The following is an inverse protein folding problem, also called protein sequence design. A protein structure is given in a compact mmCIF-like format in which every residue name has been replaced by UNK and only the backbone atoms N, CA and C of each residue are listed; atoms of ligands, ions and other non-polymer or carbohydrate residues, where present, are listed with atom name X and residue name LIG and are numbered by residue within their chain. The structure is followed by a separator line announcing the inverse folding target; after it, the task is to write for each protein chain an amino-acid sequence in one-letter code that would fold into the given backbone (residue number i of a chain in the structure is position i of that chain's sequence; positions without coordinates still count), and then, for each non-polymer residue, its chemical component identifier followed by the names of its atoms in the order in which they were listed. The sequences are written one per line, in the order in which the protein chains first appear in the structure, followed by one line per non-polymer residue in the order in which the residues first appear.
data_IF_408806544642
#
_entry.id   IF_408806544642
#
_cell.length_a   1.000
_cell.length_b   1.000
_cell.length_c   1.000
_cell.angle_alpha   90.00
_cell.angle_beta   90.00
_cell.angle_gamma   90.00
#
_symmetry.space_group_name_H-M   'P 1'
#
loop_
_entity.id
_entity.type
_entity.pdbx_description
1 polymer ?
#
# COMPACT_ATOMS: atom_id res chain seq x y z
N UNK A 1 -21.88 -74.66 19.94
CA UNK A 1 -22.76 -72.81 20.54
C UNK A 1 -21.34 -71.86 20.46
N UNK A 2 -20.22 -72.60 21.02
CA UNK A 2 -18.94 -71.71 21.02
C UNK A 2 -18.31 -71.24 19.87
N UNK A 3 -18.84 -71.74 18.29
CA UNK A 3 -17.75 -70.68 17.44
C UNK A 3 -18.69 -69.94 16.77
N UNK A 4 -20.09 -70.11 16.67
CA UNK A 4 -21.11 -68.65 15.90
C UNK A 4 -20.62 -67.53 16.74
N UNK A 5 -20.64 -67.16 17.86
CA UNK A 5 -20.17 -66.39 19.00
C UNK A 5 -18.82 -65.31 18.66
N UNK A 6 -17.82 -66.44 18.15
CA UNK A 6 -16.39 -65.87 17.99
C UNK A 6 -16.52 -65.45 15.92
N UNK A 7 -17.21 -65.99 15.55
CA UNK A 7 -17.27 -65.23 14.02
C UNK A 7 -18.30 -64.04 13.95
N UNK A 8 -19.01 -64.20 14.65
CA UNK A 8 -19.97 -62.76 14.89
C UNK A 8 -18.97 -61.73 15.49
N UNK A 9 -18.82 -61.81 16.71
CA UNK A 9 -17.42 -60.86 17.02
C UNK A 9 -16.62 -60.39 16.27
N UNK A 10 -15.88 -61.24 15.35
CA UNK A 10 -14.79 -60.92 14.25
C UNK A 10 -15.31 -60.15 13.57
N UNK A 11 -16.66 -60.78 13.02
CA UNK A 11 -17.25 -59.33 11.73
C UNK A 11 -17.62 -58.35 11.97
N UNK A 12 -18.10 -58.17 13.46
CA UNK A 12 -18.14 -57.01 14.32
C UNK A 12 -17.39 -56.03 14.24
N UNK A 13 -15.60 -56.80 14.79
CA UNK A 13 -14.66 -55.84 14.36
C UNK A 13 -14.42 -55.97 13.47
N UNK A 14 -14.46 -56.52 12.66
CA UNK A 14 -13.93 -56.08 10.84
C UNK A 14 -14.78 -54.54 10.34
N UNK A 15 -15.95 -54.96 10.59
CA UNK A 15 -17.06 -53.92 10.52
C UNK A 15 -16.80 -52.70 10.76
N UNK A 16 -16.60 -52.36 12.51
CA UNK A 16 -15.67 -51.35 13.03
C UNK A 16 -14.43 -51.27 12.27
N UNK A 17 -13.29 -51.44 12.09
CA UNK A 17 -12.44 -51.34 11.52
C UNK A 17 -12.54 -50.73 10.25
N UNK A 18 -13.45 -51.43 9.63
CA UNK A 18 -13.54 -51.05 8.17
C UNK A 18 -14.06 -49.48 8.11
N UNK A 19 -15.22 -49.18 9.33
CA UNK A 19 -15.56 -47.87 9.52
C UNK A 19 -14.40 -46.84 9.50
N UNK A 20 -13.38 -47.53 10.82
CA UNK A 20 -12.85 -46.29 11.22
C UNK A 20 -11.87 -45.85 9.73
N UNK A 21 -11.68 -46.88 9.33
CA UNK A 21 -10.83 -46.31 8.00
C UNK A 21 -11.71 -46.05 7.02
N UNK A 22 -12.66 -46.00 6.64
CA UNK A 22 -13.60 -44.89 5.89
C UNK A 22 -13.21 -43.65 6.31
N UNK A 23 -13.41 -43.41 7.32
CA UNK A 23 -13.70 -41.96 8.46
C UNK A 23 -11.92 -41.36 8.56
N UNK A 24 -11.28 -42.01 8.53
CA UNK A 24 -9.98 -41.66 8.60
C UNK A 24 -9.48 -40.96 7.05
N UNK A 25 -9.96 -41.91 6.04
CA UNK A 25 -10.16 -41.30 4.51
C UNK A 25 -11.30 -40.26 4.02
N UNK A 26 -11.86 -40.19 4.83
CA UNK A 26 -12.81 -39.15 4.61
C UNK A 26 -12.25 -37.52 4.91
N UNK A 27 -11.62 -37.73 6.29
CA UNK A 27 -11.32 -36.33 6.93
C UNK A 27 -9.90 -36.56 6.24
N UNK A 28 -9.18 -37.36 6.04
CA UNK A 28 -7.90 -36.93 5.16
C UNK A 28 -8.24 -36.09 3.62
N UNK A 29 -8.93 -36.84 3.02
CA UNK A 29 -9.59 -36.55 1.98
C UNK A 29 -10.27 -34.90 1.91
N UNK A 30 -11.09 -34.93 3.22
CA UNK A 30 -11.45 -33.31 3.18
C UNK A 30 -10.49 -32.29 3.88
N UNK A 31 -9.35 -32.71 4.66
CA UNK A 31 -7.99 -32.18 4.44
C UNK A 31 -7.20 -31.55 3.54
N UNK A 32 -6.89 -32.43 2.33
CA UNK A 32 -6.60 -32.23 1.12
C UNK A 32 -7.13 -30.79 0.59
N UNK A 33 -8.27 -31.37 0.38
CA UNK A 33 -9.33 -30.04 -0.49
C UNK A 33 -9.55 -28.87 0.48
N UNK A 34 -9.37 -28.79 1.87
CA UNK A 34 -9.29 -27.47 2.63
C UNK A 34 -7.76 -26.85 2.31
N UNK A 35 -6.92 -27.66 2.42
CA UNK A 35 -5.47 -26.94 2.16
C UNK A 35 -5.59 -26.58 0.87
N UNK A 36 -5.40 -27.67 -0.76
CA UNK A 36 -5.81 -26.67 -1.79
C UNK A 36 -7.00 -25.47 -2.39
N UNK A 37 -7.57 -25.68 -1.41
CA UNK A 37 -8.65 -24.15 -1.26
C UNK A 37 -7.72 -23.13 -1.15
N UNK A 38 -7.39 -23.37 0.15
CA UNK A 38 -6.69 -22.24 0.95
C UNK A 38 -5.28 -21.66 0.59
N UNK A 39 -4.70 -22.69 -0.48
CA UNK A 39 -3.21 -22.11 -1.25
C UNK A 39 -3.96 -22.26 -2.57
N UNK A 40 -5.13 -22.17 -2.71
CA UNK A 40 -5.62 -21.72 -3.98
C UNK A 40 -6.22 -19.99 -3.75
N UNK A 41 -6.69 -19.79 -2.61
CA UNK A 41 -7.06 -18.30 -2.00
C UNK A 41 -5.39 -17.75 -2.17
N UNK A 42 -4.76 -17.77 -1.35
CA UNK A 42 -3.61 -17.26 -1.09
C UNK A 42 -2.51 -17.07 -2.49
N UNK A 43 -2.59 -18.11 -3.15
CA UNK A 43 -1.97 -18.02 -4.89
C UNK A 43 -3.03 -16.98 -5.83
N UNK A 44 -4.10 -16.85 -5.81
CA UNK A 44 -4.98 -15.57 -6.28
C UNK A 44 -4.63 -14.75 -5.13
N UNK A 45 -4.49 -14.08 -4.40
CA UNK A 45 -4.62 -13.00 -3.41
C UNK A 45 -2.96 -12.26 -3.85
N UNK A 46 -1.49 -13.07 -3.87
CA UNK A 46 -0.29 -12.85 -4.12
C UNK A 46 -0.72 -12.26 -5.50
N UNK A 47 -1.49 -13.12 -6.38
CA UNK A 47 -1.41 -12.57 -7.82
C UNK A 47 -1.65 -11.30 -8.14
N UNK A 48 -3.11 -11.24 -7.19
CA UNK A 48 -3.82 -9.43 -7.47
C UNK A 48 -2.82 -8.84 -7.02
N UNK A 49 -2.29 -8.70 -6.01
CA UNK A 49 -1.39 -7.85 -5.60
C UNK A 49 0.02 -7.58 -6.25
N UNK A 50 0.00 -8.03 -6.53
CA UNK A 50 1.50 -8.18 -7.90
C UNK A 50 0.73 -7.94 -9.24
N UNK A 51 -0.07 -8.14 -9.69
CA UNK A 51 -1.14 -7.14 -10.74
C UNK A 51 -1.56 -5.74 -10.02
N UNK A 52 -1.64 -5.80 -8.99
CA UNK A 52 -2.00 -3.73 -8.30
C UNK A 52 -0.56 -3.28 -8.43
N UNK A 53 0.75 -3.49 -7.57
CA UNK A 53 2.10 -3.27 -7.94
C UNK A 53 2.44 -2.89 -9.02
N UNK A 54 2.10 -4.24 -10.53
CA UNK A 54 2.34 -3.83 -11.19
C UNK A 54 1.66 -2.40 -12.12
N UNK A 55 0.65 -2.93 -11.98
CA UNK A 55 -0.57 -1.58 -12.20
C UNK A 55 0.15 -0.18 -11.72
N UNK A 56 0.38 -0.22 -10.62
CA UNK A 56 0.87 1.27 -9.79
C UNK A 56 1.95 1.08 -10.47
N UNK A 57 2.49 0.58 -10.79
CA UNK A 57 4.21 0.84 -11.31
C UNK A 57 4.33 1.41 -13.06
N UNK A 58 3.14 0.87 -13.85
CA UNK A 58 3.04 0.99 -15.23
C UNK A 58 1.92 2.00 -15.57
N UNK A 59 1.21 2.41 -15.23
CA UNK A 59 0.30 3.54 -15.06
C UNK A 59 0.48 4.65 -14.86
N UNK A 60 1.23 5.15 -13.96
CA UNK A 60 1.64 6.66 -13.48
C UNK A 60 0.16 7.25 -12.95
N UNK A 61 -0.76 6.43 -13.06
CA UNK A 61 -1.71 7.03 -12.55
C UNK A 61 -2.10 6.25 -10.76
N UNK A 62 -1.85 6.66 -9.84
CA UNK A 62 -2.13 6.35 -8.52
C UNK A 62 -3.11 6.63 -8.08
N UNK A 63 -4.19 8.26 -8.42
CA UNK A 63 -4.75 7.92 -8.28
C UNK A 63 -6.25 6.88 -8.30
N UNK A 64 -5.93 6.36 -9.61
CA UNK A 64 -7.01 5.72 -10.24
C UNK A 64 -7.21 4.04 -9.03
N UNK A 65 -5.87 4.08 -8.77
CA UNK A 65 -5.79 2.86 -7.81
C UNK A 65 -6.46 2.88 -6.73
N UNK A 66 -5.89 4.05 -5.97
CA UNK A 66 -6.70 4.87 -5.27
C UNK A 66 -8.17 4.67 -4.99
N UNK A 67 -8.50 5.21 -5.80
CA UNK A 67 -10.05 5.01 -6.51
C UNK A 67 -10.56 3.42 -6.42
N UNK A 68 -10.23 2.56 -7.41
CA UNK A 68 -10.59 1.15 -7.09
C UNK A 68 -10.55 0.96 -5.35
N UNK A 69 -9.88 0.72 -4.75
CA UNK A 69 -9.65 0.32 -3.21
C UNK A 69 -10.78 1.31 -2.63
N UNK A 70 -11.87 2.57 -3.19
CA UNK A 70 -12.91 2.88 -2.53
C UNK A 70 -14.43 2.15 -2.36
N UNK A 71 -14.04 0.67 -2.14
CA UNK A 71 -15.30 -0.47 -2.20
C UNK A 71 -15.42 -0.43 -0.76
N UNK A 72 -16.74 -0.52 -0.52
CA UNK A 72 -16.99 -0.49 1.03
C UNK A 72 -16.66 -1.27 1.68
N UNK A 73 -16.40 -2.45 1.67
CA UNK A 73 -15.56 -3.57 2.10
C UNK A 73 -14.51 -2.79 2.98
N UNK A 74 -13.71 -1.58 1.80
CA UNK A 74 -12.24 -1.85 1.89
C UNK A 74 -11.80 -0.75 2.68
N UNK A 75 -12.70 0.18 2.62
CA UNK A 75 -12.60 1.45 2.80
C UNK A 75 -11.67 1.97 4.10
N UNK A 76 -12.11 0.74 5.11
CA UNK A 76 -11.45 1.23 6.30
C UNK A 76 -9.98 0.64 6.52
N UNK A 77 -9.36 0.28 5.54
CA UNK A 77 -7.89 -0.22 5.48
C UNK A 77 -7.28 0.07 4.49
N UNK A 78 -8.02 1.18 3.26
CA UNK A 78 -7.50 1.52 1.85
C UNK A 78 -6.30 2.71 2.72
N UNK A 79 -5.99 3.47 3.24
CA UNK A 79 -5.02 3.92 3.26
C UNK A 79 -3.61 2.98 3.67
N UNK A 80 -3.68 1.68 4.92
CA UNK A 80 -2.51 1.12 4.66
C UNK A 80 -2.42 -0.14 3.64
N UNK A 81 -3.28 -0.40 2.79
CA UNK A 81 -2.93 -1.31 1.21
C UNK A 81 -2.64 -0.22 0.64
N UNK A 82 -2.91 0.95 0.26
CA UNK A 82 -2.16 2.22 -0.72
C UNK A 82 -0.79 2.18 -0.15
N UNK A 83 -0.43 2.30 1.42
CA UNK A 83 0.96 2.49 1.36
C UNK A 83 1.77 1.43 1.13
N UNK A 84 0.98 -0.02 1.61
CA UNK A 84 1.69 -1.24 1.24
C UNK A 84 2.29 -1.51 -0.53
N UNK A 85 1.48 -0.98 -1.07
CA UNK A 85 0.85 -1.20 -2.44
C UNK A 85 2.28 -0.01 -2.80
N UNK A 86 2.50 1.48 -2.24
CA UNK A 86 3.38 2.41 -2.43
C UNK A 86 5.06 1.80 -2.17
N UNK A 87 5.10 1.47 -1.20
CA UNK A 87 6.14 0.63 -0.58
C UNK A 87 7.01 -0.49 -1.68
N UNK A 88 6.09 -1.13 -2.19
CA UNK A 88 6.32 -2.27 -3.01
C UNK A 88 6.70 -1.54 -4.50
N UNK A 89 6.76 -0.63 -4.71
CA UNK A 89 6.71 0.37 -5.99
C UNK A 89 7.88 1.15 -5.61
N UNK A 90 8.21 1.58 -4.55
CA UNK A 90 9.23 2.45 -3.93
C UNK A 90 9.67 1.97 -2.77
N UNK A 91 10.77 1.58 -2.51
CA UNK A 91 11.87 0.98 -1.44
C UNK A 91 12.11 1.61 -0.17
N UNK A 92 11.95 3.03 -1.02
CA UNK A 92 12.51 4.36 0.03
C UNK A 92 11.22 4.56 0.49
N UNK A 93 10.10 4.90 -0.12
CA UNK A 93 8.74 4.94 0.37
C UNK A 93 8.25 4.01 1.71
N UNK A 94 8.98 2.58 1.39
CA UNK A 94 8.80 1.74 2.46
C UNK A 94 9.94 1.94 3.40
N UNK A 95 11.03 2.83 3.28
CA UNK A 95 11.53 2.92 4.47
C UNK A 95 11.39 3.94 5.74
N UNK A 96 9.91 4.68 5.20
CA UNK A 96 9.35 5.62 6.43
C UNK A 96 7.91 4.95 6.38
N UNK A 97 7.43 4.81 7.48
CA UNK A 97 6.01 4.27 8.17
C UNK A 97 4.83 5.28 7.85
N UNK A 98 4.94 5.89 6.14
CA UNK A 98 3.83 6.53 5.82
C UNK A 98 2.38 6.29 5.16
N UNK A 99 1.51 6.71 5.24
CA UNK A 99 0.01 6.16 5.42
C UNK A 99 -0.73 7.01 4.80
N UNK A 100 -1.16 7.01 3.43
CA UNK A 100 -1.67 8.00 2.74
C UNK A 100 -3.15 8.09 3.40
N UNK A 101 -3.25 9.08 4.08
CA UNK A 101 -4.81 9.89 4.50
C UNK A 101 -6.41 10.40 3.27
N UNK A 102 -5.74 10.93 2.48
CA UNK A 102 -6.40 11.69 1.42
C UNK A 102 -5.94 12.03 0.13
N UNK A 103 -6.58 11.57 -0.77
CA UNK A 103 -6.06 11.26 -1.91
C UNK A 103 -7.22 11.28 -2.97
N UNK A 104 -6.68 12.87 -3.85
CA UNK A 104 -7.75 13.20 -4.90
C UNK A 104 -7.19 13.94 -6.01
N UNK A 105 -8.05 14.62 -7.22
CA UNK A 105 -6.88 14.91 -8.08
C UNK A 105 -6.74 16.80 -7.00
N UNK A 106 -5.20 16.19 -7.69
CA UNK A 106 -4.70 17.72 -7.12
C UNK A 106 -4.03 17.86 -5.88
N UNK A 107 -4.67 16.81 -4.69
CA UNK A 107 -4.34 17.13 -3.74
C UNK A 107 -4.21 15.88 -3.06
N UNK A 108 -3.38 15.96 -2.19
CA UNK A 108 -2.87 14.36 -0.81
C UNK A 108 -2.01 15.32 0.15
N UNK A 109 -2.67 13.98 0.86
CA UNK A 109 -1.92 14.07 2.55
C UNK A 109 -1.65 12.88 2.91
N UNK A 110 -0.44 12.92 3.35
CA UNK A 110 0.09 11.54 4.10
C UNK A 110 0.25 12.00 5.92
N UNK A 111 0.35 10.53 6.02
CA UNK A 111 0.88 10.79 7.73
C UNK A 111 1.99 10.09 7.84
N UNK A 112 2.80 10.56 8.52
CA UNK A 112 4.20 9.53 8.83
C UNK A 112 4.62 9.47 10.45
N UNK A 113 4.57 8.32 10.50
CA UNK A 113 5.53 7.65 12.33
C UNK A 113 7.10 8.16 12.47
N UNK A 114 7.48 8.50 13.41
CA UNK A 114 8.54 8.67 13.88
C UNK A 114 9.84 7.48 14.20
N UNK A 115 8.64 6.73 14.46
CA UNK A 115 9.16 5.55 15.24
C UNK A 115 10.58 4.50 14.36
N UNK A 116 10.53 4.52 12.86
CA UNK A 116 11.25 4.16 11.66
C UNK A 116 12.79 4.62 11.24
N UNK A 117 12.58 6.14 11.59
CA UNK A 117 13.14 7.55 11.17
C UNK A 117 13.40 8.53 12.11
N UNK A 118 13.83 8.03 13.46
CA UNK A 118 14.10 8.97 14.32
C UNK A 118 15.84 9.09 14.42
N UNK A 119 16.27 10.19 14.48
CA UNK A 119 17.73 10.64 14.70
C UNK A 119 17.60 10.05 16.22
N UNK A 120 19.22 10.31 16.62
CA UNK A 120 19.66 9.89 17.89
C UNK A 120 19.30 11.34 19.01
N UNK A 121 18.60 12.27 18.33
CA UNK A 121 18.54 13.77 18.86
C UNK A 121 17.21 14.12 19.60
N UNK A 122 16.52 12.46 19.42
CA UNK A 122 14.65 12.72 19.52
C UNK A 122 13.86 13.35 18.33
N UNK A 123 14.60 13.34 17.17
CA UNK A 123 13.36 14.29 16.28
C UNK A 123 13.73 13.07 15.04
N UNK A 124 13.06 13.81 14.18
CA UNK A 124 12.57 13.01 12.73
C UNK A 124 14.06 13.43 12.15
N UNK A 125 14.55 12.00 11.11
CA UNK A 125 15.71 12.62 10.23
C UNK A 125 15.38 13.08 8.92
N UNK A 126 16.30 13.84 8.28
CA UNK A 126 16.07 15.16 7.93
C UNK A 126 15.51 14.43 6.07
N UNK A 127 15.83 13.61 6.05
CA UNK A 127 15.72 12.79 4.70
C UNK A 127 15.06 12.14 5.09
N UNK A 128 13.99 11.50 5.65
CA UNK A 128 12.97 11.13 5.90
C UNK A 128 11.98 12.02 5.43
N UNK A 129 11.79 13.31 6.55
CA UNK A 129 11.22 14.52 5.76
C UNK A 129 11.14 14.74 4.61
N UNK A 130 12.61 14.42 3.95
CA UNK A 130 12.02 14.55 2.04
C UNK A 130 12.09 13.56 1.74
N UNK A 131 11.37 12.28 1.39
CA UNK A 131 10.83 11.30 1.44
C UNK A 131 9.45 11.39 1.35
N UNK A 132 9.38 12.26 2.46
CA UNK A 132 7.82 12.34 2.69
C UNK A 132 7.42 13.61 2.21
N UNK A 133 8.10 14.37 1.94
CA UNK A 133 7.62 15.24 1.14
C UNK A 133 7.33 15.27 -0.39
N UNK A 134 8.59 14.38 -0.61
CA UNK A 134 9.03 14.22 -2.39
C UNK A 134 7.67 13.54 -2.81
N UNK A 135 7.05 12.16 -1.70
CA UNK A 135 6.22 10.99 -2.17
C UNK A 135 4.78 11.98 -1.94
N UNK A 136 4.20 12.62 -1.19
CA UNK A 136 3.34 13.48 -1.25
C UNK A 136 2.60 14.24 -2.31
N UNK A 137 3.93 14.90 -2.44
CA UNK A 137 3.89 16.08 -3.31
C UNK A 137 3.88 15.74 -4.93
N UNK A 138 4.83 14.41 -5.23
CA UNK A 138 4.65 13.36 -6.46
C UNK A 138 3.09 12.86 -6.63
N UNK A 139 2.27 12.66 -5.32
CA UNK A 139 1.25 12.09 -5.69
C UNK A 139 0.19 12.88 -6.10
N UNK A 140 0.03 14.36 -5.64
CA UNK A 140 -0.63 15.02 -5.92
C UNK A 140 -0.26 15.53 -7.26
N UNK A 141 0.78 16.37 -7.75
CA UNK A 141 0.89 16.10 -9.02
C UNK A 141 0.89 14.83 -10.23
N UNK A 142 0.89 13.74 -9.66
CA UNK A 142 0.78 12.63 -10.36
C UNK A 142 -0.78 12.67 -10.92
N UNK A 143 -1.66 12.89 -10.16
CA UNK A 143 -3.04 12.59 -9.87
C UNK A 143 -3.82 13.79 -10.88
N UNK A 144 -3.26 14.80 -11.32
CA UNK A 144 -3.05 15.83 -12.51
C UNK A 144 -2.74 15.18 -13.53
N UNK A 145 -2.08 15.12 -14.15
CA UNK A 145 -1.66 14.29 -15.38
C UNK A 145 -1.97 12.93 -16.00
N UNK A 146 -2.09 12.95 -17.17
CA UNK A 146 -2.59 11.93 -17.96
C UNK A 146 -2.16 10.67 -17.89
N UNK A 147 -2.65 9.68 -18.27
CA UNK A 147 -1.99 7.94 -18.38
C UNK A 147 -0.66 7.61 -19.29
N UNK A 148 -0.35 9.04 -20.04
CA UNK A 148 1.21 8.64 -20.83
C UNK A 148 1.94 9.96 -20.06
N UNK A 149 1.53 10.72 -19.47
CA UNK A 149 2.42 11.77 -19.17
C UNK A 149 3.25 11.28 -18.23
N UNK A 150 4.53 12.05 -17.97
CA UNK A 150 5.49 11.49 -16.96
C UNK A 150 6.23 12.57 -16.50
N UNK A 151 6.21 12.71 -15.13
CA UNK A 151 6.95 13.41 -14.09
C UNK A 151 8.23 13.18 -13.65
N UNK A 152 9.28 13.70 -13.81
CA UNK A 152 10.98 13.62 -13.39
C UNK A 152 10.58 14.66 -12.33
N UNK A 153 11.27 14.77 -10.88
CA UNK A 153 11.82 15.55 -9.58
C UNK A 153 13.38 15.79 -10.43
N UNK A 154 13.42 17.35 -10.46
CA UNK A 154 14.43 17.90 -11.26
C UNK A 154 14.96 18.89 -9.59
N UNK A 155 14.03 19.16 -9.17
CA UNK A 155 14.83 20.13 -7.66
C UNK A 155 14.04 19.83 -6.67
N UNK A 156 14.62 19.50 -5.75
CA UNK A 156 14.40 19.73 -4.00
C UNK A 156 14.88 20.43 -3.37
N UNK A 157 14.01 21.16 -2.74
CA UNK A 157 14.55 22.22 -1.39
C UNK A 157 13.76 22.05 -0.51
N UNK A 158 14.08 22.22 0.92
CA UNK A 158 13.70 21.74 1.97
C UNK A 158 14.07 22.73 2.74
N UNK A 159 12.54 23.32 3.62
CA UNK A 159 12.88 24.41 4.47
C UNK A 159 12.40 23.68 6.05
N UNK A 160 13.30 23.83 6.83
CA UNK A 160 13.39 23.14 8.29
C UNK A 160 13.07 24.23 9.27
N UNK A 161 11.91 24.12 9.53
CA UNK A 161 11.09 25.38 10.75
C UNK A 161 11.72 25.36 11.98
N UNK A 162 11.00 24.17 12.61
CA UNK A 162 11.61 23.19 13.70
C UNK A 162 11.80 21.73 13.75
N UNK A 163 12.52 21.10 14.85
CA UNK A 163 12.74 20.08 15.15
C UNK A 163 11.18 19.12 14.61
N UNK A 164 11.28 18.20 13.83
CA UNK A 164 9.97 17.24 14.07
C UNK A 164 10.00 15.98 14.87
N UNK A 165 8.90 15.87 15.50
CA UNK A 165 8.47 14.90 16.44
C UNK A 165 7.25 13.92 16.54
N UNK A 166 7.19 12.59 16.61
CA UNK A 166 5.91 12.15 16.61
C UNK A 166 5.34 12.06 15.62
N UNK A 167 3.71 12.18 15.40
CA UNK A 167 3.04 11.83 14.38
C UNK A 167 3.11 13.09 13.48
N UNK A 168 3.74 12.72 12.20
CA UNK A 168 3.86 14.17 11.44
C UNK A 168 2.59 14.22 10.01
N UNK A 169 1.95 15.44 9.34
CA UNK A 169 1.13 15.43 8.52
C UNK A 169 1.85 16.20 7.47
N UNK A 170 2.03 15.40 6.33
CA UNK A 170 2.35 16.22 5.33
C UNK A 170 0.61 15.94 4.16
N UNK A 171 0.95 17.92 3.53
CA UNK A 171 -0.02 17.87 2.66
C UNK A 171 0.72 18.94 1.17
N UNK A 172 -0.18 18.30 0.11
CA UNK A 172 0.55 19.29 -0.96
C UNK A 172 -1.22 19.21 -1.78
N UNK A 173 -1.43 20.80 -2.15
CA UNK A 173 -2.17 20.90 -2.79
C UNK A 173 -1.38 21.94 -4.56
N UNK A 174 -2.02 21.04 -5.20
CA UNK A 174 -1.17 21.26 -6.64
C UNK A 174 -2.78 21.49 -7.67
N UNK A 175 -2.68 22.51 -8.08
CA UNK A 175 -3.90 23.13 -8.98
C UNK A 175 -2.37 23.40 -10.30
N UNK A 176 -2.80 22.79 -11.44
CA UNK A 176 -1.66 22.64 -12.65
C UNK A 176 -2.27 24.19 -13.59
N UNK A 177 -1.41 25.26 -13.76
CA UNK A 177 -1.40 26.41 -14.33
C UNK A 177 -2.52 26.59 -15.06
N UNK A 178 -3.42 27.68 -15.55
CA UNK A 178 -4.64 27.59 -16.15
C UNK A 178 -3.95 27.76 -17.70
N UNK A 179 -3.66 27.04 -18.64
CA UNK A 179 -3.02 27.20 -19.78
C UNK A 179 -2.62 28.77 -20.30
N UNK A 180 -1.22 28.26 -20.43
CA UNK A 180 -0.25 29.77 -21.60
C UNK A 180 1.43 29.73 -21.17
N UNK A 181 1.48 28.77 -20.31
CA UNK A 181 2.78 28.26 -19.67
C UNK A 181 3.61 26.79 -20.29
N UNK A 182 4.38 27.33 -21.95
CA UNK A 182 5.02 26.54 -22.47
C UNK A 182 5.79 26.01 -21.31
N UNK A 183 6.15 26.27 -20.33
CA UNK A 183 7.09 25.63 -19.27
C UNK A 183 6.38 24.23 -18.87
N UNK A 184 7.55 23.15 -19.53
CA UNK A 184 7.69 21.85 -19.02
C UNK A 184 7.11 21.53 -17.12
N UNK A 185 7.61 22.57 -16.57
CA UNK A 185 7.80 22.63 -15.26
C UNK A 185 6.71 22.92 -14.53
N UNK A 186 6.53 21.56 -13.60
CA UNK A 186 5.24 21.51 -12.53
C UNK A 186 6.25 21.99 -10.87
N UNK A 187 5.68 22.97 -10.56
CA UNK A 187 6.16 23.01 -9.21
C UNK A 187 5.13 23.15 -7.97
N UNK A 188 5.28 22.11 -6.80
CA UNK A 188 4.73 21.36 -5.86
C UNK A 188 5.01 22.14 -4.46
N UNK A 189 4.38 22.60 -3.69
CA UNK A 189 4.83 23.03 -2.44
C UNK A 189 3.99 21.89 -1.24
N UNK A 190 5.01 20.99 -0.24
CA UNK A 190 4.74 20.61 0.45
C UNK A 190 4.59 20.85 1.79
N UNK A 191 3.54 21.14 2.61
CA UNK A 191 3.74 21.66 4.18
C UNK A 191 3.70 20.80 5.09
N UNK A 192 4.49 20.14 6.05
CA UNK A 192 4.66 19.04 6.71
C UNK A 192 4.19 19.59 8.73
N UNK A 193 3.44 19.03 9.27
CA UNK A 193 2.86 19.98 9.88
C UNK A 193 2.89 18.48 11.52
N UNK A 194 3.15 19.15 12.50
CA UNK A 194 3.35 18.12 13.91
C UNK A 194 1.67 18.10 14.35
N UNK A 195 1.44 17.33 15.39
CA UNK A 195 0.17 16.88 16.21
C UNK A 195 -0.52 18.23 16.12
N UNK A 196 0.42 19.23 16.47
CA UNK A 196 -0.28 20.65 17.31
C UNK A 196 -0.38 21.23 16.04
N UNK A 197 -0.35 20.90 14.49
CA UNK A 197 -0.38 22.02 12.99
C UNK A 197 0.61 22.74 13.20
N UNK A 198 1.66 22.70 13.99
CA UNK A 198 2.51 23.45 13.88
C UNK A 198 3.41 23.08 12.87
N UNK A 199 3.45 24.03 11.98
CA UNK A 199 4.53 23.99 10.28
C UNK A 199 5.83 23.36 10.84
N UNK A 200 6.87 21.89 10.63
CA UNK A 200 7.50 21.24 10.89
C UNK A 200 8.61 21.76 9.65
N UNK A 201 8.15 21.74 8.23
CA UNK A 201 9.28 21.62 7.70
C UNK A 201 8.14 22.14 6.20
N UNK A 202 8.85 22.62 5.42
CA UNK A 202 8.37 23.21 3.82
C UNK A 202 9.37 22.39 2.73
N UNK A 203 8.94 21.81 1.90
CA UNK A 203 9.47 21.36 0.39
C UNK A 203 8.78 22.44 -0.57
N UNK A 204 10.03 22.50 -1.44
CA UNK A 204 9.84 23.05 -2.89
C UNK A 204 9.96 21.88 -3.66
N UNK A 205 8.95 21.55 -4.85
CA UNK A 205 9.87 20.57 -5.35
C UNK A 205 9.50 21.20 -6.74
N UNK A 206 10.19 20.82 -7.82
CA UNK A 206 10.16 21.00 -9.16
C UNK A 206 10.14 19.66 -10.03
N UNK A 207 9.22 19.84 -10.97
CA UNK A 207 9.11 18.62 -11.85
C UNK A 207 9.22 19.23 -13.17
N UNK A 208 10.06 18.52 -13.94
CA UNK A 208 10.09 18.07 -15.79
C UNK A 208 8.77 17.18 -16.06
N UNK A 209 7.65 17.89 -16.22
CA UNK A 209 6.64 17.02 -16.87
C UNK A 209 6.78 17.08 -18.20
N UNK A 210 7.22 15.78 -19.07
CA UNK A 210 6.80 15.31 -20.27
C UNK A 210 5.31 15.16 -20.72
N UNK A 211 4.50 15.55 -21.44
CA UNK A 211 3.45 15.39 -21.71
C UNK A 211 3.81 14.95 -23.08
N UNK A 212 2.98 13.43 -23.48
CA UNK A 212 2.58 12.43 -24.25
C UNK A 212 1.55 13.42 -25.33
N UNK A 213 1.96 14.04 -26.75
CA UNK A 213 0.72 14.15 -27.53
C UNK A 213 0.23 13.17 -27.61
N UNK A 214 -1.13 13.35 -28.15
CA UNK A 214 -2.33 12.29 -28.05
C UNK A 214 -2.44 11.24 -29.10
#
# INVERSE_FOLDING_TARGET
MASKQSVLAQALYQHFQATIQLIQAALALEWTILTRFIVGVIVATILSILYLVWTLRDSQQPLHVWEKLNKPLIKLFRPKIFAFLLSGVNPYVGSIDLRVSTFSKGFCTGIMRSNYCSTPYDSIHATALATLAETVGELALLSTLKAKDRAILTSVNMEFKKKARGLLTASSDFTPPSTNEESNEAKTVVVIKDRLLDTVAVAHLVWNVKRSEV
#
